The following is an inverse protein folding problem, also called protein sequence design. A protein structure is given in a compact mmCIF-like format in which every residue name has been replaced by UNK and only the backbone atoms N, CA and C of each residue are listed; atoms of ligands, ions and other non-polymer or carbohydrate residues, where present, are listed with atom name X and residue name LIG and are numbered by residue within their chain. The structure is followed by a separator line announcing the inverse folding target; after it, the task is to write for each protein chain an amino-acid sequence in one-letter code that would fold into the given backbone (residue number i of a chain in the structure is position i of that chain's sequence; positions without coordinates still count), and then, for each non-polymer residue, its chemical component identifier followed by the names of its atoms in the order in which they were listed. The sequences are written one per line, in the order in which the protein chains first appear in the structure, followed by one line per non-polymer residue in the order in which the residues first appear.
data_IF_535760811832
#
_entry.id   IF_535760811832
#
_cell.length_a   1.000
_cell.length_b   1.000
_cell.length_c   1.000
_cell.angle_alpha   90.00
_cell.angle_beta   90.00
_cell.angle_gamma   90.00
#
_symmetry.space_group_name_H-M   'P 1'
#
loop_
_entity.id
_entity.type
_entity.pdbx_description
1 polymer ?
#
# COMPACT_ATOMS: atom_id res chain seq x y z
N UNK A 1 -30.36 5.58 -21.60
CA UNK A 1 -28.52 5.39 -21.60
C UNK A 1 -27.71 6.41 -21.08
N UNK A 2 -27.08 6.30 -20.35
CA UNK A 2 -26.50 7.40 -19.12
C UNK A 2 -25.06 7.26 -19.31
N UNK A 3 -24.34 8.18 -19.98
CA UNK A 3 -22.83 8.23 -20.31
C UNK A 3 -22.21 8.68 -19.43
N UNK A 4 -20.95 7.82 -18.27
CA UNK A 4 -20.08 8.36 -17.80
C UNK A 4 -18.79 8.51 -18.59
N UNK A 5 -18.41 10.35 -18.19
CA UNK A 5 -17.34 10.17 -18.48
C UNK A 5 -16.18 10.04 -17.41
N UNK A 6 -14.92 8.96 -17.92
CA UNK A 6 -13.78 9.20 -16.88
C UNK A 6 -12.52 9.65 -17.80
N UNK A 7 -12.47 10.99 -17.08
CA UNK A 7 -11.07 11.99 -17.53
C UNK A 7 -9.34 11.50 -16.78
N UNK A 8 -8.89 10.83 -17.76
CA UNK A 8 -7.66 10.49 -17.53
C UNK A 8 -6.50 11.59 -17.52
N UNK A 9 -5.85 11.73 -16.84
CA UNK A 9 -4.91 12.67 -16.74
C UNK A 9 -3.37 12.00 -16.97
N UNK A 10 -3.00 12.43 -17.93
CA UNK A 10 -1.73 11.77 -17.93
C UNK A 10 -0.38 12.77 -17.94
N UNK A 11 0.29 12.53 -16.51
CA UNK A 11 1.68 13.17 -15.96
C UNK A 11 3.06 12.00 -16.81
N UNK A 12 3.49 13.18 -17.48
CA UNK A 12 4.69 12.93 -18.43
C UNK A 12 5.87 14.56 -17.92
N UNK A 13 7.12 13.96 -17.61
CA UNK A 13 8.33 14.31 -18.05
C UNK A 13 9.72 14.06 -17.01
N UNK A 14 10.25 13.81 -18.01
CA UNK A 14 11.86 13.66 -18.04
C UNK A 14 12.88 14.02 -16.57
N UNK A 15 13.73 12.49 -16.81
CA UNK A 15 14.75 12.28 -16.64
C UNK A 15 15.51 13.38 -16.70
N UNK A 16 16.80 13.38 -15.32
CA UNK A 16 18.20 13.56 -15.57
C UNK A 16 19.04 12.41 -15.10
N UNK A 17 19.88 12.44 -16.39
CA UNK A 17 21.42 11.39 -16.00
C UNK A 17 22.83 11.91 -16.53
N UNK A 18 23.33 11.67 -15.37
CA UNK A 18 24.48 11.61 -15.51
C UNK A 18 25.00 10.44 -14.39
N UNK A 19 25.55 9.46 -14.46
CA UNK A 19 27.08 8.90 -14.85
C UNK A 19 28.21 9.27 -14.05
N UNK A 20 28.80 8.28 -13.42
CA UNK A 20 30.11 8.47 -12.95
C UNK A 20 31.39 9.05 -13.47
N UNK A 21 32.61 9.07 -12.87
CA UNK A 21 33.77 8.74 -12.74
C UNK A 21 34.54 9.38 -11.83
N UNK A 22 35.23 8.32 -11.13
CA UNK A 22 36.92 8.42 -10.31
C UNK A 22 37.59 9.76 -10.74
N UNK A 23 38.76 10.28 -9.87
CA UNK A 23 39.74 10.62 -10.40
C UNK A 23 40.29 11.20 -9.06
N UNK A 24 41.65 10.83 -8.40
CA UNK A 24 42.67 11.12 -7.56
C UNK A 24 43.02 12.80 -7.61
N UNK A 25 43.41 13.21 -6.28
CA UNK A 25 44.76 14.34 -6.06
C UNK A 25 44.14 15.38 -5.11
N UNK A 26 44.98 16.21 -4.41
CA UNK A 26 46.28 15.42 -3.78
C UNK A 26 46.63 16.84 -2.71
N UNK A 27 47.52 16.86 -1.08
CA UNK A 27 48.07 17.21 -0.19
C UNK A 27 48.30 18.87 -1.30
N UNK A 28 47.69 20.09 -0.43
CA UNK A 28 49.48 21.13 -0.25
C UNK A 28 48.11 22.04 0.68
N UNK A 29 48.96 22.75 1.40
CA UNK A 29 48.74 24.08 2.86
C UNK A 29 47.79 25.37 2.05
N UNK A 30 47.63 25.65 3.10
CA UNK A 30 47.47 27.23 3.65
C UNK A 30 47.35 28.06 2.78
N UNK A 31 46.97 29.35 2.60
CA UNK A 31 47.11 30.73 2.69
C UNK A 31 45.74 31.48 2.78
N UNK A 32 46.30 32.62 3.90
CA UNK A 32 45.39 33.58 4.44
C UNK A 32 45.02 34.57 3.07
N UNK A 33 43.75 35.39 3.07
CA UNK A 33 43.70 36.76 2.81
C UNK A 33 42.15 37.26 3.53
N UNK A 34 42.52 37.88 4.19
CA UNK A 34 41.27 38.51 5.20
C UNK A 34 40.91 40.21 4.15
N UNK A 35 39.43 40.37 4.05
CA UNK A 35 39.39 41.74 3.46
C UNK A 35 38.28 42.57 4.48
N UNK A 36 38.97 43.38 5.56
CA UNK A 36 38.33 43.69 6.86
C UNK A 36 37.24 44.91 5.93
N UNK A 37 36.29 45.01 6.95
CA UNK A 37 35.63 45.92 7.22
C UNK A 37 35.07 46.27 8.60
N UNK A 38 35.42 47.29 8.89
CA UNK A 38 35.36 47.96 10.30
C UNK A 38 34.25 48.98 10.08
N UNK A 39 33.35 48.76 11.19
CA UNK A 39 32.35 49.00 11.82
C UNK A 39 32.80 49.61 13.36
N UNK A 40 33.13 50.47 13.62
CA UNK A 40 33.31 50.86 15.31
C UNK A 40 31.80 51.11 15.64
N UNK A 41 31.76 50.48 17.09
CA UNK A 41 30.67 51.04 17.87
C UNK A 41 30.38 50.53 18.77
N UNK A 42 30.78 51.51 19.83
CA UNK A 42 31.10 51.54 21.56
C UNK A 42 29.78 50.64 22.04
N UNK A 43 29.93 49.39 22.23
CA UNK A 43 29.24 48.57 23.92
C UNK A 43 30.77 47.50 24.47
N UNK A 44 30.12 47.36 25.71
CA UNK A 44 30.63 46.77 26.70
C UNK A 44 31.89 45.46 26.22
N UNK A 45 32.91 45.15 26.01
CA UNK A 45 34.06 44.34 25.28
C UNK A 45 33.51 42.97 25.44
N UNK A 46 33.57 42.79 26.76
CA UNK A 46 33.28 41.22 27.99
C UNK A 46 32.28 41.02 27.55
N UNK A 47 30.54 41.55 27.16
CA UNK A 47 29.49 40.65 26.52
C UNK A 47 29.44 40.48 25.34
N UNK A 48 29.91 41.16 23.82
CA UNK A 48 29.95 41.25 22.72
C UNK A 48 31.08 40.07 22.49
N UNK A 49 32.30 39.92 23.02
CA UNK A 49 33.30 38.85 22.91
C UNK A 49 32.58 37.54 23.53
N UNK A 50 31.39 37.44 24.32
CA UNK A 50 30.81 36.49 24.90
C UNK A 50 30.06 35.97 24.50
N UNK A 51 29.15 36.32 23.64
CA UNK A 51 28.11 36.24 23.06
C UNK A 51 28.89 35.68 21.17
N UNK A 52 29.95 36.53 20.91
CA UNK A 52 30.60 36.14 19.47
C UNK A 52 31.18 34.49 19.99
N UNK A 53 31.97 34.22 21.26
CA UNK A 53 32.31 32.73 21.62
C UNK A 53 31.19 31.97 21.39
N UNK A 54 29.68 32.18 22.01
CA UNK A 54 28.88 31.61 22.01
C UNK A 54 28.15 31.34 20.49
N UNK A 55 28.03 31.76 19.55
CA UNK A 55 27.20 32.12 18.70
C UNK A 55 28.54 31.18 17.72
N UNK A 56 30.09 31.71 17.76
CA UNK A 56 31.42 30.44 17.24
C UNK A 56 30.90 29.09 17.51
N UNK A 57 30.70 28.93 18.82
CA UNK A 57 30.71 27.16 19.37
C UNK A 57 29.16 26.81 18.62
N UNK A 58 28.55 28.25 17.96
CA UNK A 58 26.41 27.38 17.59
C UNK A 58 26.84 26.90 16.15
N UNK A 59 27.98 28.01 15.55
CA UNK A 59 28.22 27.89 14.04
C UNK A 59 28.91 26.83 13.39
N UNK A 60 30.06 26.33 14.88
CA UNK A 60 30.90 25.24 14.25
C UNK A 60 30.40 23.73 14.92
N UNK A 61 29.01 23.55 15.08
CA UNK A 61 28.29 22.33 15.23
C UNK A 61 27.93 22.51 13.94
N UNK A 62 28.35 21.07 13.39
CA UNK A 62 28.06 20.78 11.99
C UNK A 62 26.79 20.15 12.00
N UNK A 63 25.57 20.75 11.79
CA UNK A 63 23.85 20.12 11.87
C UNK A 63 23.93 19.07 11.70
N UNK A 64 24.65 18.39 10.88
CA UNK A 64 24.59 16.84 11.14
C UNK A 64 25.44 16.13 11.68
N UNK A 65 26.32 16.88 12.89
CA UNK A 65 26.60 16.12 14.38
C UNK A 65 25.58 15.96 15.15
N UNK A 66 24.71 16.71 15.00
CA UNK A 66 23.46 16.15 16.09
C UNK A 66 22.36 15.03 15.49
N UNK A 67 22.74 14.22 14.49
CA UNK A 67 21.65 13.45 14.39
C UNK A 67 22.86 12.02 14.54
N UNK A 68 23.49 11.91 15.52
CA UNK A 68 23.56 9.95 15.82
C UNK A 68 22.61 9.38 16.06
N UNK A 69 21.78 9.55 14.96
CA UNK A 69 20.37 8.61 14.66
C UNK A 69 20.87 8.00 12.96
N UNK A 70 22.35 7.73 12.79
CA UNK A 70 21.67 7.49 11.30
C UNK A 70 20.23 6.58 11.42
N UNK A 71 19.73 6.90 10.34
CA UNK A 71 18.68 6.62 9.77
C UNK A 71 18.49 5.01 10.47
N UNK A 72 17.55 4.32 10.80
CA UNK A 72 17.50 2.94 11.72
C UNK A 72 17.78 2.19 10.64
N UNK A 73 18.74 1.74 10.56
CA UNK A 73 19.28 0.49 9.91
C UNK A 73 17.97 -0.64 9.96
N UNK A 74 16.60 -0.61 9.65
CA UNK A 74 15.95 -1.40 9.59
C UNK A 74 16.67 -2.88 9.58
N UNK A 75 16.38 -3.19 11.10
CA UNK A 75 16.81 -4.70 11.27
C UNK A 75 15.89 -5.60 10.34
N UNK A 76 16.70 -6.42 9.75
CA UNK A 76 16.41 -7.20 8.83
C UNK A 76 14.80 -8.12 9.07
N UNK A 77 13.35 -7.20 9.05
CA UNK A 77 12.62 -7.28 10.02
C UNK A 77 11.79 -8.99 9.07
N UNK A 78 12.08 -9.94 9.19
CA UNK A 78 12.47 -11.39 9.10
C UNK A 78 10.92 -11.46 8.68
N UNK A 79 10.43 -11.18 7.36
CA UNK A 79 9.22 -11.23 6.92
C UNK A 79 8.76 -12.42 6.73
N UNK A 80 7.31 -12.75 7.64
CA UNK A 80 6.80 -13.57 8.27
C UNK A 80 6.37 -14.95 7.20
N UNK A 81 6.92 -16.04 7.49
CA UNK A 81 7.15 -16.91 6.77
C UNK A 81 5.64 -16.98 5.90
N UNK A 82 4.39 -16.73 6.80
CA UNK A 82 2.83 -17.02 5.55
C UNK A 82 2.52 -15.67 6.23
N UNK A 83 2.30 -15.08 5.05
CA UNK A 83 1.38 -13.67 4.92
C UNK A 83 0.38 -13.70 3.87
N UNK A 84 -1.24 -12.80 3.73
CA UNK A 84 -1.29 -12.83 2.97
C UNK A 84 -2.26 -11.33 2.28
N UNK A 85 -2.05 -11.00 1.69
CA UNK A 85 -2.68 -9.63 1.32
C UNK A 85 -3.79 -9.94 0.25
N UNK A 86 -5.25 -8.93 0.75
CA UNK A 86 -6.38 -9.31 -0.09
C UNK A 86 -6.91 -7.65 -0.37
N UNK A 87 -6.66 -7.82 -1.90
CA UNK A 87 -6.95 -6.24 -2.34
C UNK A 87 -7.91 -6.20 -3.43
N UNK A 88 -8.87 -5.61 -3.18
CA UNK A 88 -9.37 -4.58 -2.00
C UNK A 88 -9.53 -5.33 -0.91
N UNK A 89 -9.84 -4.79 0.48
CA UNK A 89 -9.89 -5.48 1.64
C UNK A 89 -11.76 -5.98 1.68
N UNK A 90 -12.60 -5.53 1.11
CA UNK A 90 -13.65 -6.07 1.13
C UNK A 90 -14.50 -6.23 -0.04
N UNK A 91 -15.72 -6.67 -0.79
CA UNK A 91 -16.31 -6.73 -1.55
C UNK A 91 -17.91 -6.28 -1.73
N UNK A 92 -18.22 -5.35 -2.54
CA UNK A 92 -19.81 -4.94 -2.41
C UNK A 92 -20.38 -5.22 -3.62
N UNK A 93 -22.04 -5.24 -3.14
CA UNK A 93 -22.85 -5.94 -4.36
C UNK A 93 -24.08 -4.75 -4.38
N UNK A 94 -24.87 -5.09 -4.76
CA UNK A 94 -26.42 -4.65 -4.93
C UNK A 94 -27.12 -6.07 -4.64
N UNK A 95 -28.49 -6.12 -4.25
CA UNK A 95 -29.18 -6.73 -4.24
C UNK A 95 -29.59 -7.69 -6.10
N UNK A 96 -29.76 -6.93 -6.91
CA UNK A 96 -29.45 -7.81 -8.34
C UNK A 96 -28.04 -8.46 -8.34
N UNK A 97 -27.26 -8.77 -7.38
CA UNK A 97 -26.44 -9.64 -7.47
C UNK A 97 -24.96 -8.61 -8.25
N UNK A 98 -23.94 -9.00 -8.54
CA UNK A 98 -22.92 -8.15 -9.25
C UNK A 98 -21.99 -9.23 -9.35
N UNK A 99 -20.20 -8.51 -9.49
CA UNK A 99 -19.25 -9.16 -10.27
C UNK A 99 -18.25 -8.45 -8.99
N UNK A 100 -17.02 -9.06 -8.42
CA UNK A 100 -15.75 -8.57 -8.00
C UNK A 100 -14.20 -9.11 -8.05
N UNK A 101 -13.23 -8.42 -8.16
CA UNK A 101 -12.17 -8.74 -8.26
C UNK A 101 -11.25 -8.52 -7.31
N UNK A 102 -10.64 -9.44 -6.39
CA UNK A 102 -9.57 -9.23 -6.18
C UNK A 102 -8.35 -9.47 -6.34
N UNK A 103 -7.29 -9.30 -5.76
CA UNK A 103 -5.84 -9.44 -6.28
C UNK A 103 -5.01 -9.87 -4.43
N UNK A 104 -4.90 -11.73 -4.59
CA UNK A 104 -4.59 -12.05 -3.68
C UNK A 104 -3.02 -12.42 -3.65
N UNK A 105 -2.06 -11.65 -2.67
CA UNK A 105 -0.99 -11.62 -2.54
C UNK A 105 0.14 -12.42 -1.49
N UNK A 106 0.88 -13.19 -2.24
CA UNK A 106 1.27 -14.12 -1.22
C UNK A 106 2.80 -13.01 -0.79
N UNK A 107 2.61 -12.14 0.72
CA UNK A 107 3.96 -11.25 1.10
C UNK A 107 4.39 -12.22 2.06
N UNK A 108 4.40 -13.24 2.12
CA UNK A 108 4.89 -13.81 2.97
C UNK A 108 6.58 -14.61 2.19
N UNK A 109 7.39 -15.19 3.18
CA UNK A 109 8.87 -15.55 3.24
C UNK A 109 8.65 -17.33 2.31
N UNK A 110 7.73 -18.18 2.77
CA UNK A 110 7.54 -19.47 1.97
C UNK A 110 6.89 -19.26 1.07
N UNK A 111 6.53 -20.23 0.22
CA UNK A 111 5.39 -20.93 -0.77
C UNK A 111 4.02 -21.44 -0.03
N UNK A 112 3.09 -20.68 -0.34
CA UNK A 112 2.24 -21.41 0.48
C UNK A 112 0.71 -21.67 -0.80
N UNK A 113 0.40 -22.31 -0.09
CA UNK A 113 -1.46 -23.24 -0.85
C UNK A 113 -2.52 -22.18 0.23
N UNK A 114 -3.10 -22.03 -0.80
CA UNK A 114 -4.91 -21.64 -0.14
C UNK A 114 -6.03 -22.12 -0.66
N UNK A 115 -6.74 -22.15 0.21
CA UNK A 115 -8.21 -22.47 0.01
C UNK A 115 -9.10 -21.29 0.50
N UNK A 116 -10.45 -20.90 -0.49
CA UNK A 116 -11.10 -19.91 -0.20
C UNK A 116 -12.48 -21.21 0.46
N UNK A 117 -13.21 -20.54 1.50
CA UNK A 117 -14.39 -20.70 2.38
C UNK A 117 -15.37 -19.70 1.83
N UNK A 118 -16.23 -19.81 1.41
CA UNK A 118 -17.31 -18.69 1.55
C UNK A 118 -19.05 -19.25 2.64
N UNK A 119 -19.17 -18.14 3.26
CA UNK A 119 -20.78 -18.35 3.96
C UNK A 119 -21.38 -18.93 3.39
N UNK A 120 -21.72 -18.38 2.09
CA UNK A 120 -23.03 -19.04 1.29
C UNK A 120 -22.72 -19.30 -0.02
N UNK A 121 -22.71 -20.42 -0.54
CA UNK A 121 -22.05 -21.00 -1.75
C UNK A 121 -23.44 -21.45 -2.57
N UNK A 122 -24.44 -20.97 -2.16
CA UNK A 122 -25.70 -20.97 -2.77
C UNK A 122 -25.84 -19.62 -4.21
N UNK A 123 -25.63 -18.34 -3.29
CA UNK A 123 -25.85 -17.56 -3.93
C UNK A 123 -24.41 -16.82 -4.86
N UNK A 124 -23.34 -17.25 -3.89
CA UNK A 124 -21.75 -16.25 -4.49
C UNK A 124 -21.14 -18.16 -5.58
N UNK A 125 -20.73 -17.83 -6.46
CA UNK A 125 -19.41 -18.66 -7.03
C UNK A 125 -18.30 -17.95 -6.84
N UNK A 126 -17.14 -18.26 -6.54
CA UNK A 126 -15.68 -18.16 -6.20
C UNK A 126 -14.70 -18.94 -6.79
N UNK A 127 -13.98 -18.30 -7.55
CA UNK A 127 -12.66 -18.95 -8.21
C UNK A 127 -12.03 -17.94 -8.40
N UNK A 128 -10.06 -18.54 -8.24
CA UNK A 128 -10.18 -20.09 -7.77
C UNK A 128 -10.35 -20.14 -6.59
N UNK A 129 -10.93 -21.95 -5.80
CA UNK A 129 -10.96 -21.97 -4.26
C UNK A 129 -9.64 -22.64 -3.80
N UNK A 130 -9.01 -23.21 -4.85
CA UNK A 130 -7.73 -23.52 -4.51
C UNK A 130 -6.76 -22.88 -5.32
N UNK A 131 -5.20 -22.46 -4.77
CA UNK A 131 -4.17 -22.12 -5.82
C UNK A 131 -3.17 -22.31 -4.68
N UNK A 132 -1.94 -22.34 -5.53
CA UNK A 132 -0.72 -22.25 -5.10
C UNK A 132 -0.03 -20.60 -5.56
N UNK A 133 0.80 -20.07 -3.87
CA UNK A 133 1.63 -18.57 -4.99
C UNK A 133 2.95 -18.93 -4.19
N UNK A 134 3.80 -19.03 -5.04
CA UNK A 134 5.00 -18.48 -4.91
C UNK A 134 5.31 -16.97 -3.88
N UNK A 135 6.38 -16.95 -3.03
CA UNK A 135 6.80 -15.57 -2.21
C UNK A 135 6.62 -14.38 -3.27
N UNK A 136 5.94 -13.53 -3.03
CA UNK A 136 5.99 -12.39 -4.07
C UNK A 136 4.88 -12.52 -5.23
N UNK A 137 4.56 -13.26 -5.08
CA UNK A 137 3.32 -13.74 -6.52
C UNK A 137 1.70 -13.60 -6.16
N UNK A 138 1.27 -13.00 -7.44
CA UNK A 138 0.10 -12.79 -6.88
C UNK A 138 -1.11 -13.34 -8.18
N UNK A 139 -2.37 -13.69 -7.76
CA UNK A 139 -3.46 -14.44 -8.32
C UNK A 139 -4.62 -13.45 -7.92
N UNK A 140 -5.53 -13.56 -9.21
CA UNK A 140 -6.84 -13.07 -9.62
C UNK A 140 -8.24 -13.61 -8.44
N UNK A 141 -8.82 -13.02 -8.07
CA UNK A 141 -10.14 -14.04 -7.54
C UNK A 141 -10.98 -13.35 -7.68
N UNK A 142 -12.45 -13.85 -8.30
CA UNK A 142 -13.61 -13.37 -8.79
C UNK A 142 -14.42 -14.42 -7.83
N UNK A 143 -15.42 -13.22 -7.62
CA UNK A 143 -16.64 -13.15 -7.04
C UNK A 143 -17.35 -13.11 -7.43
N UNK A 144 -18.93 -13.77 -8.40
CA UNK A 144 -19.98 -13.49 -8.52
C UNK A 144 -20.90 -13.96 -7.53
N UNK A 145 -21.82 -12.97 -7.46
CA UNK A 145 -23.12 -13.03 -7.06
C UNK A 145 -24.40 -13.15 -7.36
N UNK A 146 -25.43 -13.66 -7.15
CA UNK A 146 -26.87 -14.11 -8.08
C UNK A 146 -27.60 -13.19 -7.37
N UNK A 147 -28.77 -12.60 -7.63
CA UNK A 147 -30.07 -11.41 -7.05
C UNK A 147 -30.25 -12.28 -5.89
N UNK A 148 -30.25 -11.90 -5.04
CA UNK A 148 -30.66 -12.16 -3.14
C UNK A 148 -31.41 -11.04 -2.66
N UNK A 149 -31.71 -11.44 -1.62
CA UNK A 149 -32.40 -10.83 -0.02
C UNK A 149 -30.50 -10.06 0.74
N UNK A 150 -30.40 -8.98 1.18
CA UNK A 150 -29.30 -8.50 1.87
C UNK A 150 -29.07 -9.67 2.94
N UNK A 151 -27.94 -10.05 2.65
CA UNK A 151 -27.60 -10.85 4.07
C UNK A 151 -25.65 -10.13 4.13
N UNK A 152 -25.74 -10.43 5.13
CA UNK A 152 -23.74 -10.33 6.05
C UNK A 152 -23.22 -11.60 5.57
N UNK A 153 -22.28 -11.90 4.64
CA UNK A 153 -21.31 -13.07 3.88
C UNK A 153 -20.12 -12.67 4.07
N UNK A 154 -19.18 -13.55 3.56
CA UNK A 154 -17.41 -13.24 3.95
C UNK A 154 -17.13 -14.42 3.06
N UNK A 155 -15.80 -14.45 2.68
CA UNK A 155 -14.92 -15.09 2.48
C UNK A 155 -13.66 -15.29 3.67
N UNK A 156 -13.16 -16.65 3.73
CA UNK A 156 -12.28 -16.82 4.45
C UNK A 156 -11.21 -17.88 3.98
N UNK A 157 -10.05 -16.81 3.81
CA UNK A 157 -8.86 -17.95 3.19
C UNK A 157 -8.18 -18.30 4.35
N UNK A 158 -7.80 -19.92 4.14
CA UNK A 158 -7.05 -20.33 4.99
C UNK A 158 -6.28 -20.67 3.84
N UNK A 159 -4.79 -20.57 4.60
CA UNK A 159 -3.85 -20.59 3.73
C UNK A 159 -2.67 -21.40 4.86
N UNK A 160 -1.73 -22.63 3.92
CA UNK A 160 -0.66 -22.82 4.85
C UNK A 160 0.54 -23.29 3.86
N UNK A 161 1.86 -23.22 4.37
CA UNK A 161 3.18 -23.32 3.72
C UNK A 161 2.95 -24.58 2.99
N UNK A 162 3.49 -24.54 1.56
CA UNK A 162 3.39 -26.02 0.41
C UNK A 162 4.52 -26.33 0.46
N UNK A 163 4.92 -27.39 0.43
CA UNK A 163 6.02 -28.46 0.07
C UNK A 163 6.41 -27.75 -1.36
N UNK A 164 7.86 -27.82 -1.63
CA UNK A 164 8.46 -27.64 -2.83
C UNK A 164 7.96 -28.94 -3.53
N UNK A 165 7.68 -28.35 -4.85
CA UNK A 165 7.52 -29.60 -6.41
C UNK A 165 6.36 -30.10 -6.48
N UNK A 166 5.00 -29.41 -5.08
CA UNK A 166 4.15 -29.87 -5.43
C UNK A 166 3.33 -29.47 -6.24
N UNK A 167 2.36 -29.50 -7.22
CA UNK A 167 1.60 -28.97 -8.18
C UNK A 167 0.55 -29.02 -8.43
N UNK A 168 -0.34 -29.75 -7.55
CA UNK A 168 -1.67 -29.86 -6.99
C UNK A 168 -2.18 -29.58 -6.20
N UNK A 169 -2.74 -27.97 -6.05
CA UNK A 169 -3.15 -26.95 -4.76
C UNK A 169 -4.05 -27.55 -4.07
N UNK A 170 -4.88 -28.71 -4.59
CA UNK A 170 -5.98 -29.29 -3.54
C UNK A 170 -5.18 -30.43 -2.69
N UNK A 171 -4.49 -31.41 -3.41
CA UNK A 171 -3.42 -31.67 -2.85
C UNK A 171 -2.48 -31.35 -1.70
N UNK A 172 -1.70 -30.39 -2.09
CA UNK A 172 -1.07 -29.53 -1.22
C UNK A 172 -1.44 -28.92 0.39
N UNK A 173 -2.91 -28.90 0.12
CA UNK A 173 -3.95 -27.98 1.29
C UNK A 173 -3.97 -29.25 2.33
N UNK A 174 -4.63 -30.29 1.75
CA UNK A 174 -4.88 -31.68 2.91
C UNK A 174 -3.93 -31.85 3.17
N UNK A 175 -2.37 -31.65 3.26
CA UNK A 175 -0.80 -32.18 4.22
C UNK A 175 -1.47 -31.13 5.49
N UNK A 176 -0.95 -31.68 6.48
CA UNK A 176 -0.85 -31.18 7.99
C UNK A 176 0.50 -30.07 7.68
N UNK A 177 0.18 -29.07 8.99
CA UNK A 177 1.00 -27.84 8.84
C UNK A 177 0.16 -26.83 9.43
N UNK A 178 0.78 -25.54 9.70
CA UNK A 178 -0.03 -24.37 10.51
C UNK A 178 -0.98 -23.86 9.59
N UNK A 179 -1.65 -23.11 10.03
CA UNK A 179 -2.76 -23.06 9.10
C UNK A 179 -2.93 -21.32 9.41
N UNK A 180 -2.65 -20.60 8.53
CA UNK A 180 -2.75 -18.47 8.80
C UNK A 180 -4.54 -18.73 8.27
N UNK A 181 -4.68 -17.47 8.44
CA UNK A 181 -6.32 -17.25 8.30
C UNK A 181 -6.17 -15.66 7.93
N UNK A 182 -7.10 -15.30 6.91
CA UNK A 182 -7.71 -13.87 6.46
C UNK A 182 -9.35 -14.06 6.39
N UNK A 183 -9.77 -12.78 6.17
CA UNK A 183 -11.08 -12.72 5.93
C UNK A 183 -11.61 -11.56 4.97
N UNK A 184 -12.26 -11.92 3.93
CA UNK A 184 -12.84 -10.98 3.50
C UNK A 184 -14.44 -10.18 3.58
N UNK A 185 -14.74 -10.03 4.19
CA UNK A 185 -16.01 -9.14 4.37
C UNK A 185 -16.93 -9.36 2.86
N UNK A 186 -18.12 -9.41 2.70
CA UNK A 186 -18.99 -9.28 1.41
C UNK A 186 -20.11 -8.52 1.93
N UNK A 187 -20.37 -6.90 1.32
CA UNK A 187 -20.98 -6.05 1.99
C UNK A 187 -22.38 -6.06 0.47
N UNK A 188 -23.29 -6.37 0.74
CA UNK A 188 -24.61 -5.97 0.21
C UNK A 188 -25.26 -4.53 0.44
N UNK A 189 -25.46 -3.69 -0.19
CA UNK A 189 -26.49 -2.60 -0.41
C UNK A 189 -27.89 -2.89 -0.97
N UNK A 190 -28.86 -2.56 -0.46
CA UNK A 190 -30.41 -2.51 -0.75
C UNK A 190 -29.97 -1.34 -1.76
N UNK A 191 -31.34 -1.88 -2.81
CA UNK A 191 -31.31 -0.67 -3.44
C UNK A 191 -32.93 -0.39 -3.19
N UNK A 192 -33.24 0.79 -2.95
CA UNK A 192 -34.46 1.63 -2.90
C UNK A 192 -35.31 1.82 -4.29
N UNK A 193 -36.14 1.22 -4.83
CA UNK A 193 -36.47 1.17 -6.16
C UNK A 193 -37.37 2.11 -5.78
N UNK A 194 -37.03 3.46 -6.51
CA UNK A 194 -38.22 4.56 -6.69
C UNK A 194 -38.88 3.89 -7.89
N UNK A 195 -40.17 3.67 -7.34
CA UNK A 195 -41.10 3.76 -8.29
C UNK A 195 -42.06 5.18 -8.43
N UNK A 196 -41.19 5.89 -9.73
CA UNK A 196 -41.81 6.95 -10.13
C UNK A 196 -43.45 6.68 -11.29
N UNK A 197 -44.25 6.49 -10.35
CA UNK A 197 -45.49 6.63 -10.32
C UNK A 197 -45.83 7.72 -11.43
N UNK A 198 -46.31 6.82 -12.50
CA UNK A 198 -46.61 7.41 -13.88
C UNK A 198 -47.89 7.83 -14.11
N UNK A 199 -48.77 8.05 -13.18
CA UNK A 199 -50.37 7.85 -13.52
C UNK A 199 -50.70 9.35 -13.69
N UNK A 200 -49.83 10.78 -12.80
CA UNK A 200 -50.75 11.64 -13.46
C UNK A 200 -50.16 12.08 -15.23
N UNK A 201 -51.41 11.76 -15.93
CA UNK A 201 -51.46 11.80 -17.50
C UNK A 201 -52.75 13.60 -16.83
N UNK A 202 -52.15 15.06 -16.93
CA UNK A 202 -53.16 15.96 -16.95
C UNK A 202 -53.84 16.06 -18.09
N UNK A 203 -55.15 15.60 -17.03
CA UNK A 203 -56.52 15.84 -18.03
C UNK A 203 -56.39 17.42 -19.08
N UNK A 204 -56.45 17.22 -20.58
CA UNK A 204 -56.95 18.02 -21.26
C UNK A 204 -58.12 18.63 -21.08
N UNK A 205 -58.72 20.28 -20.25
CA UNK A 205 -59.76 20.53 -20.73
C UNK A 205 -59.83 21.67 -21.11
N UNK A 206 -60.69 21.64 -22.43
CA UNK A 206 -61.05 22.30 -23.30
C UNK A 206 -62.00 23.27 -22.61
#
# INVERSE_FOLDING_TARGET
MVLINFRLSTMNNHSNKASSSSSAATRTSNTTTAHTATAMTNGNSSTINNLAKQVQRYCTVDPMSYFPMGMPKEMPQEKPTLAMEIFPPFAEFIEFGGASKHTLTNTGGSRMVFKVKCSNNAIFKVAPVYALLDPGASTELQILRQESPSKRDKLVFMFKEAKKGEKDPKKAFAGEGQTGKAVLPMITRDVEVIEIDSSHRPSSHS
#
